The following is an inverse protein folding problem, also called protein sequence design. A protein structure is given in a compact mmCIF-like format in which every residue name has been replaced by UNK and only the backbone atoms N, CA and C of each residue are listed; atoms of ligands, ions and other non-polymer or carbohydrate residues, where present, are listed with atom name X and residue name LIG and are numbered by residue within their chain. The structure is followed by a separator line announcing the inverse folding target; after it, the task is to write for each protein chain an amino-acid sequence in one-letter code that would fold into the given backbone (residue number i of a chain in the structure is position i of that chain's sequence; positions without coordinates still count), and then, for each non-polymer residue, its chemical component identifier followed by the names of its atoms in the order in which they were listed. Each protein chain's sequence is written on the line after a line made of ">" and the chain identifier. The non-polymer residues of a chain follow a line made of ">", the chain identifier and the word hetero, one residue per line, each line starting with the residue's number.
data_IF_404638496329
#
_entry.id   IF_404638496329
#
_cell.length_a   1.000
_cell.length_b   1.000
_cell.length_c   1.000
_cell.angle_alpha   90.00
_cell.angle_beta   90.00
_cell.angle_gamma   90.00
#
_symmetry.space_group_name_H-M   'P 1'
#
loop_
_entity.id
_entity.type
_entity.pdbx_description
1 polymer ?
#
# COMPACT_ATOMS: atom_id res chain seq x y z
N UNK A 1 10.01 -5.99 -17.11
CA UNK A 1 9.09 -6.12 -16.69
C UNK A 1 9.13 -5.76 -15.00
N UNK A 2 9.93 -6.82 -14.43
CA UNK A 2 10.36 -7.04 -12.99
C UNK A 2 10.44 -5.43 -12.69
N UNK A 3 11.29 -4.57 -12.90
CA UNK A 3 11.59 -3.06 -12.59
C UNK A 3 10.49 -1.94 -12.86
N UNK A 4 10.02 -2.13 -13.83
CA UNK A 4 8.96 -1.19 -14.09
C UNK A 4 7.37 -1.25 -12.84
N UNK A 5 6.99 -2.70 -12.83
CA UNK A 5 6.35 -3.03 -11.36
C UNK A 5 6.44 -2.69 -10.01
N UNK A 6 8.03 -3.00 -9.84
CA UNK A 6 8.00 -2.28 -8.63
C UNK A 6 8.54 -0.81 -8.75
N UNK A 7 9.03 -0.38 -9.54
CA UNK A 7 8.80 1.02 -9.24
C UNK A 7 7.59 1.93 -9.55
N UNK A 8 6.47 1.14 -9.89
CA UNK A 8 5.07 1.29 -10.41
C UNK A 8 4.67 1.31 -8.79
N UNK A 9 4.67 0.06 -8.32
CA UNK A 9 4.20 -0.16 -6.87
C UNK A 9 4.75 1.00 -5.96
N UNK A 10 6.35 1.38 -5.65
CA UNK A 10 6.66 2.27 -5.24
C UNK A 10 5.85 3.70 -5.43
N UNK A 11 6.25 3.75 -6.47
CA UNK A 11 5.39 5.27 -6.69
C UNK A 11 4.13 5.35 -6.12
N UNK A 12 2.85 4.14 -6.54
CA UNK A 12 1.75 4.29 -5.85
C UNK A 12 1.57 4.39 -4.42
N UNK A 13 2.65 3.55 -3.99
CA UNK A 13 2.76 3.59 -2.53
C UNK A 13 3.05 4.55 -1.35
N UNK A 14 3.95 5.74 -2.24
CA UNK A 14 4.17 7.43 -1.78
C UNK A 14 3.12 8.14 -1.75
N UNK A 15 2.48 7.58 -3.46
CA UNK A 15 0.90 8.83 -3.25
C UNK A 15 -0.49 8.05 -2.45
N UNK A 16 -0.52 6.68 -2.10
CA UNK A 16 -1.34 6.10 -1.26
C UNK A 16 -0.81 6.96 0.18
N UNK A 17 0.21 6.99 0.71
CA UNK A 17 0.86 7.28 1.81
C UNK A 17 0.71 8.96 2.19
N UNK A 18 1.06 10.09 0.71
CA UNK A 18 0.91 11.47 0.66
C UNK A 18 -0.76 11.46 0.93
N UNK A 19 -1.40 10.92 0.17
CA UNK A 19 -3.14 10.67 0.58
C UNK A 19 -3.30 10.80 2.23
N UNK A 20 -2.93 9.92 2.55
CA UNK A 20 -3.26 9.32 4.15
C UNK A 20 -2.82 10.41 4.98
N UNK A 21 -1.46 11.05 4.80
CA UNK A 21 -1.19 11.82 5.67
C UNK A 21 -2.24 13.35 5.11
N UNK A 22 -2.74 13.57 4.02
CA UNK A 22 -3.20 14.29 3.96
C UNK A 22 -4.91 14.58 4.70
N UNK A 23 -5.48 13.13 4.60
CA UNK A 23 -6.78 12.97 5.37
C UNK A 23 -6.27 13.05 6.96
N UNK A 24 -5.51 12.53 7.27
CA UNK A 24 -4.91 12.77 8.83
C UNK A 24 -4.97 14.29 9.18
N UNK A 25 -4.63 15.08 8.94
CA UNK A 25 -4.35 16.48 8.46
C UNK A 25 -5.53 17.28 8.66
N UNK A 26 -6.47 16.83 7.64
CA UNK A 26 -7.74 17.16 7.60
C UNK A 26 -9.09 16.93 8.45
N UNK A 27 -9.03 16.06 8.84
CA UNK A 27 -9.21 15.12 10.07
C UNK A 27 -8.78 16.08 11.43
N UNK A 28 -7.40 15.96 11.69
CA UNK A 28 -6.73 16.66 13.08
C UNK A 28 -6.99 18.38 13.02
N UNK A 29 -7.67 18.72 12.25
CA UNK A 29 -7.97 20.39 11.47
C UNK A 29 -9.88 20.42 12.21
N UNK A 30 -10.75 19.32 11.55
CA UNK A 30 -11.44 19.32 11.97
C UNK A 30 -12.28 18.76 13.60
N UNK A 31 -11.32 18.24 14.05
CA UNK A 31 -11.18 18.24 15.25
C UNK A 31 -10.84 19.59 16.38
N UNK A 32 -9.60 20.01 15.65
CA UNK A 32 -9.77 21.20 16.67
C UNK A 32 -10.48 22.37 16.51
N UNK A 33 -11.02 22.84 15.44
CA UNK A 33 -12.91 23.67 14.82
C UNK A 33 -13.70 23.07 16.08
N UNK A 34 -14.52 21.91 15.34
CA UNK A 34 -15.16 21.26 16.22
C UNK A 34 -16.55 21.88 15.86
N UNK A 35 -17.75 21.29 15.97
CA UNK A 35 -18.65 22.17 16.38
C UNK A 35 -19.37 21.53 14.33
N UNK A 36 -20.41 22.69 14.08
CA UNK A 36 -20.88 22.42 12.86
C UNK A 36 -19.74 22.32 11.73
N UNK A 37 -18.73 23.41 12.07
CA UNK A 37 -17.65 23.69 10.78
C UNK A 37 -16.33 22.19 10.91
N UNK A 38 -16.35 21.72 12.16
CA UNK A 38 -15.46 20.49 12.25
C UNK A 38 -16.52 18.98 11.71
N UNK A 39 -17.14 19.06 12.02
CA UNK A 39 -18.76 18.14 11.30
C UNK A 39 -18.53 18.31 9.72
N UNK A 40 -18.82 19.38 8.98
CA UNK A 40 -18.80 19.89 8.03
C UNK A 40 -17.29 18.99 6.89
N UNK A 41 -16.53 20.12 7.78
CA UNK A 41 -14.69 18.74 7.60
C UNK A 41 -14.44 17.77 7.76
N UNK A 42 -15.17 17.00 8.52
CA UNK A 42 -15.17 15.31 8.45
C UNK A 42 -15.79 15.02 7.31
N UNK A 43 -16.82 15.17 6.92
CA UNK A 43 -17.63 14.95 6.25
C UNK A 43 -17.11 14.54 4.87
N UNK A 44 -16.48 16.02 4.58
CA UNK A 44 -15.65 15.98 3.48
C UNK A 44 -14.64 15.30 2.77
N UNK A 45 -13.84 14.96 4.51
CA UNK A 45 -12.79 14.10 4.95
C UNK A 45 -13.39 12.88 4.97
N UNK A 46 -14.39 12.14 5.26
CA UNK A 46 -14.99 10.96 4.99
C UNK A 46 -14.77 10.89 3.59
N UNK A 47 -15.35 11.55 2.60
CA UNK A 47 -15.38 11.21 1.24
C UNK A 47 -14.43 11.37 0.36
N UNK A 48 -12.85 12.28 0.88
CA UNK A 48 -12.32 11.85 0.66
C UNK A 48 -11.09 10.81 1.02
N UNK A 49 -11.25 10.09 2.20
CA UNK A 49 -11.09 8.96 2.41
C UNK A 49 -11.64 7.67 1.73
N UNK A 50 -12.79 7.63 1.32
CA UNK A 50 -13.52 6.80 0.27
C UNK A 50 -12.40 6.73 -1.26
N UNK A 51 -12.69 7.74 -1.85
CA UNK A 51 -11.72 7.82 -2.60
C UNK A 51 -10.08 6.92 -2.66
N UNK A 52 -9.31 7.83 -1.64
CA UNK A 52 -8.43 7.17 -1.27
C UNK A 52 -8.32 5.71 -1.26
N UNK A 53 -9.33 5.06 -0.60
CA UNK A 53 -9.60 3.47 -0.46
C UNK A 53 -9.72 3.29 -1.45
N UNK A 54 -10.38 3.64 -2.38
CA UNK A 54 -10.69 2.83 -4.04
C UNK A 54 -9.19 3.10 -4.96
N UNK A 55 -8.56 4.09 -4.59
CA UNK A 55 -7.36 4.55 -5.48
C UNK A 55 -5.79 3.67 -4.90
N UNK A 56 -6.08 3.22 -3.03
CA UNK A 56 -5.09 2.41 -3.08
C UNK A 56 -5.37 0.51 -3.46
N UNK A 57 -6.36 0.90 -3.57
CA UNK A 57 -7.16 -0.61 -3.54
C UNK A 57 -6.75 -0.91 -5.51
N UNK A 58 -7.15 -0.38 -6.37
CA UNK A 58 -6.82 -0.47 -7.19
C UNK A 58 -4.78 -0.48 -7.74
N UNK A 59 -3.99 0.24 -6.87
CA UNK A 59 -2.86 0.41 -6.70
C UNK A 59 -2.12 -0.82 -5.96
N UNK A 60 -2.81 -1.41 -5.24
CA UNK A 60 -2.75 -2.97 -4.77
C UNK A 60 -2.85 -3.89 -5.69
N UNK A 61 -3.62 -4.11 -6.41
CA UNK A 61 -3.66 -5.14 -7.82
C UNK A 61 -2.74 -5.72 -8.11
N UNK A 62 -1.63 -4.70 -8.97
CA UNK A 62 -0.31 -4.08 -10.33
C UNK A 62 0.57 -4.61 -8.60
N UNK A 63 0.68 -4.87 -7.75
CA UNK A 63 2.11 -4.83 -6.96
C UNK A 63 1.34 -6.40 -6.31
N UNK A 64 -0.01 -6.89 -6.03
CA UNK A 64 -0.41 -8.23 -5.49
C UNK A 64 0.26 -9.34 -7.01
N UNK A 65 -0.27 -8.72 -8.16
CA UNK A 65 0.40 -9.52 -9.43
C UNK A 65 1.63 -9.85 -9.03
N UNK A 66 2.71 -8.42 -9.47
CA UNK A 66 4.31 -8.11 -8.91
C UNK A 66 4.40 -9.63 -7.81
N UNK A 67 4.05 -9.49 -6.94
CA UNK A 67 4.24 -10.52 -5.44
C UNK A 67 3.95 -11.80 -5.93
N UNK A 68 2.80 -12.46 -6.54
CA UNK A 68 2.60 -13.60 -7.13
C UNK A 68 3.63 -14.32 -8.12
N UNK A 69 4.12 -12.99 -9.11
CA UNK A 69 4.71 -13.70 -10.27
C UNK A 69 5.91 -13.89 -9.54
N UNK A 70 6.60 -12.51 -8.68
CA UNK A 70 8.19 -13.00 -8.05
C UNK A 70 8.28 -14.57 -7.70
N UNK A 71 7.17 -14.82 -7.02
CA UNK A 71 7.31 -16.32 -6.49
C UNK A 71 8.23 -16.33 -5.14
N UNK A 72 8.57 -14.75 -4.67
CA UNK A 72 9.04 -14.33 -3.29
C UNK A 72 7.93 -14.61 -2.15
N UNK A 73 7.10 -15.96 -1.89
CA UNK A 73 7.04 -15.59 -0.59
C UNK A 73 8.16 -16.10 0.17
N UNK A 74 7.96 -15.44 1.59
CA UNK A 74 8.51 -15.40 2.65
C UNK A 74 8.59 -16.79 3.28
N UNK A 75 7.81 -17.82 2.64
CA UNK A 75 7.94 -18.91 3.28
C UNK A 75 8.29 -19.87 1.92
N UNK A 76 9.25 -19.72 0.91
CA UNK A 76 9.50 -20.46 0.26
C UNK A 76 11.33 -20.69 1.08
N UNK A 77 11.14 -21.60 2.07
CA UNK A 77 12.46 -22.31 2.16
C UNK A 77 12.93 -23.13 0.91
N UNK A 78 14.02 -21.93 0.80
CA UNK A 78 14.99 -22.44 -0.08
C UNK A 78 15.29 -24.33 0.06
N UNK A 79 14.38 -24.87 -0.21
CA UNK A 79 15.10 -26.35 -0.22
C UNK A 79 16.50 -26.69 -0.65
N UNK A 80 17.47 -26.25 0.59
CA UNK A 80 18.84 -26.67 0.66
C UNK A 80 18.79 -28.10 0.02
N UNK A 81 19.24 -28.35 -1.13
CA UNK A 81 19.60 -29.61 -1.75
C UNK A 81 20.59 -29.91 -0.93
N UNK A 82 20.50 -31.56 -0.28
CA UNK A 82 21.65 -31.87 0.23
C UNK A 82 22.89 -32.34 -0.55
N UNK A 83 23.87 -31.57 -0.41
CA UNK A 83 24.95 -31.79 -1.35
C UNK A 83 25.54 -33.57 -1.25
N UNK A 84 24.92 -34.11 -2.36
CA UNK A 84 25.73 -35.49 -2.53
C UNK A 84 27.22 -35.74 -2.62
N UNK A 85 27.59 -35.86 -1.02
CA UNK A 85 28.84 -36.56 -1.28
C UNK A 85 28.73 -37.70 -2.10
N UNK A 86 29.24 -37.86 -3.42
CA UNK A 86 30.40 -38.60 -3.87
C UNK A 86 31.42 -38.60 -3.18
N UNK A 87 31.74 -39.46 -2.32
CA UNK A 87 32.67 -39.46 -2.32
C UNK A 87 33.12 -41.59 -2.13
N UNK A 88 33.65 -41.93 -3.42
CA UNK A 88 34.25 -43.13 -4.12
C UNK A 88 35.50 -43.40 -3.40
#
# INVERSE_FOLDING_TARGET
>A
MRKVLKNCYGALAVVALGMAVLLAAVFLVALIIGGHGGATLSQFGGTLAKWSIYVAAVAMLPGLVYVYLTGEHSLTAKKKEPATTTDE
#
